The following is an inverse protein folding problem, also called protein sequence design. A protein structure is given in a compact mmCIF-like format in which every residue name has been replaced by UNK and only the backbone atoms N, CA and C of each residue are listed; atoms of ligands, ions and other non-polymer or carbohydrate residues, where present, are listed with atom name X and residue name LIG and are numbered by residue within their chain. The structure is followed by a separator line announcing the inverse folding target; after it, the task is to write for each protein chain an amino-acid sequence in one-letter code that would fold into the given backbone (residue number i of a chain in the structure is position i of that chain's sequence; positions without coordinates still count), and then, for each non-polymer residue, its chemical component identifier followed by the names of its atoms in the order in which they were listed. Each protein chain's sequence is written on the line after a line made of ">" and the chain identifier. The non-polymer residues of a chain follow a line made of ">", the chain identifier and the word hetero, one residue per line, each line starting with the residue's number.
data_IF_827174465336
#
_entry.id   IF_827174465336
#
_cell.length_a   1.000
_cell.length_b   1.000
_cell.length_c   1.000
_cell.angle_alpha   90.00
_cell.angle_beta   90.00
_cell.angle_gamma   90.00
#
_symmetry.space_group_name_H-M   'P 1'
#
loop_
_entity.id
_entity.type
_entity.pdbx_description
1 polymer ?
#
# COMPACT_ATOMS: atom_id res chain seq x y z
N UNK A 1 -29.33 -35.41 -51.44
CA UNK A 1 -28.43 -35.94 -52.21
C UNK A 1 -27.01 -35.57 -51.43
N UNK A 2 -26.50 -36.92 -51.03
CA UNK A 2 -25.18 -36.60 -50.27
C UNK A 2 -23.67 -36.32 -51.51
N UNK A 3 -23.02 -35.34 -50.99
CA UNK A 3 -21.81 -35.71 -52.12
C UNK A 3 -20.56 -35.01 -50.60
N UNK A 4 -19.86 -35.90 -49.87
CA UNK A 4 -18.90 -35.74 -49.13
C UNK A 4 -17.35 -35.31 -50.35
N UNK A 5 -16.53 -34.18 -49.81
CA UNK A 5 -15.57 -34.28 -50.49
C UNK A 5 -14.38 -34.30 -49.25
N UNK A 6 -13.20 -34.64 -49.61
CA UNK A 6 -12.05 -35.61 -49.37
C UNK A 6 -10.69 -34.92 -48.72
N UNK A 7 -10.46 -34.76 -47.71
CA UNK A 7 -8.74 -34.77 -47.68
C UNK A 7 -7.75 -33.72 -48.53
N UNK A 8 -7.22 -33.30 -47.87
CA UNK A 8 -5.62 -32.91 -48.14
C UNK A 8 -4.29 -32.55 -47.49
N UNK A 9 -3.82 -33.49 -47.11
CA UNK A 9 -2.69 -33.42 -46.02
C UNK A 9 -1.62 -32.89 -47.50
N UNK A 10 -0.79 -31.82 -46.96
CA UNK A 10 0.56 -31.67 -46.81
C UNK A 10 1.35 -31.36 -46.14
N UNK A 11 1.84 -32.32 -46.17
CA UNK A 11 2.97 -31.50 -44.86
C UNK A 11 4.45 -30.50 -45.51
N UNK A 12 4.96 -29.39 -44.89
CA UNK A 12 6.29 -29.49 -45.12
C UNK A 12 7.34 -28.62 -44.23
N UNK A 13 8.28 -29.49 -43.34
CA UNK A 13 9.19 -28.90 -43.39
C UNK A 13 9.63 -28.13 -42.33
N UNK A 14 10.28 -28.03 -41.30
CA UNK A 14 12.01 -27.47 -40.88
C UNK A 14 12.43 -26.08 -41.09
N UNK A 15 11.83 -25.42 -40.05
CA UNK A 15 13.40 -23.99 -40.28
C UNK A 15 13.53 -24.45 -38.57
N UNK A 16 14.47 -25.20 -38.55
CA UNK A 16 15.52 -24.97 -37.54
C UNK A 16 16.82 -23.99 -36.72
N UNK A 17 16.53 -23.56 -36.85
CA UNK A 17 17.48 -21.89 -36.63
C UNK A 17 17.50 -20.52 -35.72
N UNK A 18 17.99 -21.08 -34.86
CA UNK A 18 18.57 -20.20 -33.60
C UNK A 18 17.37 -18.15 -33.92
N UNK A 19 16.60 -18.56 -32.59
CA UNK A 19 16.37 -17.34 -31.82
C UNK A 19 16.07 -18.11 -30.66
N UNK A 20 16.42 -18.62 -29.32
CA UNK A 20 16.60 -19.03 -28.05
C UNK A 20 17.54 -18.71 -27.32
N UNK A 21 17.55 -17.27 -27.56
CA UNK A 21 18.84 -16.58 -26.83
C UNK A 21 18.02 -14.87 -25.79
N UNK A 22 16.76 -15.16 -26.23
CA UNK A 22 16.04 -14.06 -25.73
C UNK A 22 14.79 -13.84 -24.56
N UNK A 23 15.00 -14.94 -23.41
CA UNK A 23 13.82 -15.21 -22.27
C UNK A 23 14.12 -15.61 -21.39
N UNK A 24 16.01 -15.51 -20.71
CA UNK A 24 16.05 -15.47 -19.76
C UNK A 24 15.82 -13.97 -19.09
N UNK A 25 14.71 -13.59 -19.53
CA UNK A 25 14.05 -12.89 -18.06
C UNK A 25 14.09 -13.12 -17.23
N UNK A 26 14.40 -12.79 -16.01
CA UNK A 26 14.90 -13.52 -14.70
C UNK A 26 14.02 -13.18 -14.28
N UNK A 27 12.83 -13.84 -13.62
CA UNK A 27 11.75 -13.61 -13.16
C UNK A 27 11.99 -12.72 -11.78
N UNK A 28 11.57 -11.36 -12.37
CA UNK A 28 11.58 -10.27 -11.94
C UNK A 28 10.98 -10.34 -10.41
N UNK A 29 11.46 -10.49 -9.37
CA UNK A 29 10.84 -10.76 -7.95
C UNK A 29 9.82 -10.16 -8.19
N UNK A 30 8.29 -10.51 -7.71
CA UNK A 30 7.33 -9.99 -7.92
C UNK A 30 6.95 -8.11 -7.22
N UNK A 31 7.50 -7.72 -8.23
CA UNK A 31 7.09 -6.48 -8.04
C UNK A 31 5.93 -5.73 -7.22
N UNK A 32 5.97 -5.22 -6.17
CA UNK A 32 4.59 -4.85 -5.63
C UNK A 32 3.26 -3.96 -7.03
N UNK A 33 2.31 -4.84 -7.05
CA UNK A 33 1.20 -4.66 -8.12
C UNK A 33 1.07 -3.17 -7.30
N UNK A 34 0.65 -2.26 -8.04
CA UNK A 34 -0.33 -1.07 -7.73
C UNK A 34 -1.90 -1.53 -7.68
N UNK A 35 -2.07 -0.96 -6.51
CA UNK A 35 -3.39 -1.59 -6.03
C UNK A 35 -4.62 -0.05 -6.34
N UNK A 36 -4.57 0.99 -6.41
CA UNK A 36 -4.79 1.80 -6.73
C UNK A 36 -4.53 3.08 -8.08
N UNK A 37 -5.63 3.75 -8.64
CA UNK A 37 -5.04 4.19 -9.72
C UNK A 37 -3.82 4.98 -9.68
N UNK A 38 -2.85 5.03 -10.94
CA UNK A 38 -2.01 5.84 -10.85
C UNK A 38 -2.09 7.39 -10.58
N UNK A 39 -3.02 8.10 -10.73
CA UNK A 39 -2.85 9.41 -10.73
C UNK A 39 -3.10 9.67 -9.46
N UNK A 40 -4.17 8.52 -8.01
CA UNK A 40 -4.12 8.65 -6.94
C UNK A 40 -3.01 8.41 -5.86
N UNK A 41 -2.09 7.77 -6.71
CA UNK A 41 -0.66 7.29 -5.96
C UNK A 41 -0.21 8.37 -6.10
N UNK A 42 0.45 8.82 -7.29
CA UNK A 42 1.13 10.24 -7.71
C UNK A 42 0.74 10.79 -6.31
N UNK A 43 -0.69 11.47 -6.31
CA UNK A 43 -1.33 12.61 -5.16
C UNK A 43 -0.97 12.24 -3.86
N UNK A 44 -1.08 10.92 -3.52
CA UNK A 44 -0.84 9.78 -2.18
C UNK A 44 0.61 10.22 -1.86
N UNK A 45 1.52 9.89 -2.68
CA UNK A 45 3.00 9.96 -2.52
C UNK A 45 3.47 11.61 -2.16
N UNK A 46 2.62 12.29 -2.46
CA UNK A 46 2.93 13.77 -2.71
C UNK A 46 2.37 14.20 -1.18
N UNK A 47 1.33 13.90 -0.67
CA UNK A 47 0.54 14.02 0.53
C UNK A 47 1.50 13.13 1.90
N UNK A 48 1.60 12.00 1.47
CA UNK A 48 1.92 11.13 2.34
C UNK A 48 3.82 11.68 2.67
N UNK A 49 4.31 12.38 1.77
CA UNK A 49 5.97 12.94 2.12
C UNK A 49 5.53 14.13 3.30
N UNK A 50 4.33 14.92 2.65
CA UNK A 50 4.62 16.01 3.42
C UNK A 50 3.55 15.88 5.17
N UNK A 51 3.37 14.65 5.24
CA UNK A 51 2.57 14.11 6.38
C UNK A 51 4.00 13.48 7.30
N UNK A 52 4.61 12.86 6.17
CA UNK A 52 5.96 12.68 6.73
C UNK A 52 6.46 13.81 7.60
N UNK A 53 6.81 14.24 6.45
CA UNK A 53 8.19 15.36 7.22
C UNK A 53 7.60 16.20 8.11
N UNK A 54 6.20 16.56 8.55
CA UNK A 54 5.26 16.96 9.35
C UNK A 54 5.94 15.86 10.69
N UNK A 55 5.44 14.95 11.03
CA UNK A 55 6.05 14.14 11.95
C UNK A 55 7.02 14.25 12.33
N UNK A 56 8.06 14.14 11.08
CA UNK A 56 9.62 14.39 11.62
C UNK A 56 10.00 15.30 11.77
N UNK A 57 9.41 16.36 11.76
CA UNK A 57 9.53 18.29 12.00
C UNK A 57 9.54 18.39 13.28
N UNK A 58 8.25 17.74 14.32
CA UNK A 58 8.04 18.12 15.60
C UNK A 58 9.29 18.27 16.75
N UNK A 59 9.49 18.79 17.23
CA UNK A 59 10.02 19.42 18.20
C UNK A 59 10.04 18.25 19.57
N UNK A 60 10.96 17.20 18.86
CA UNK A 60 11.00 15.66 19.94
C UNK A 60 9.93 14.84 19.51
N UNK A 61 10.03 14.17 18.89
CA UNK A 61 8.88 13.37 18.59
C UNK A 61 8.66 12.54 18.83
N UNK A 62 7.43 12.19 19.39
CA UNK A 62 6.75 10.65 20.38
C UNK A 62 7.14 9.92 19.41
N UNK A 63 7.47 8.61 20.23
CA UNK A 63 7.22 6.95 19.66
C UNK A 63 6.38 7.08 18.62
N UNK A 64 5.16 7.26 19.05
CA UNK A 64 4.19 7.21 17.58
C UNK A 64 3.93 7.96 16.74
N UNK A 65 4.98 9.38 16.77
CA UNK A 65 5.19 9.53 15.50
C UNK A 65 6.21 9.27 14.89
N UNK A 66 7.39 8.32 15.59
CA UNK A 66 8.00 7.82 14.66
C UNK A 66 7.69 6.51 13.77
N UNK A 67 6.43 6.05 14.85
CA UNK A 67 5.82 4.67 14.30
C UNK A 67 5.02 5.32 12.71
N UNK A 68 4.61 6.49 13.09
CA UNK A 68 3.81 6.89 11.76
C UNK A 68 4.66 7.34 10.28
N UNK A 69 5.94 8.04 10.98
CA UNK A 69 7.01 8.36 9.63
C UNK A 69 7.15 7.00 9.34
N UNK A 70 7.57 5.30 9.95
CA UNK A 70 7.53 4.96 9.68
C UNK A 70 6.83 3.64 8.31
N UNK A 71 5.44 4.26 8.81
CA UNK A 71 4.66 3.43 7.96
C UNK A 71 4.16 4.31 6.72
N UNK A 72 4.41 5.54 6.64
CA UNK A 72 4.59 6.45 6.04
C UNK A 72 5.51 6.31 4.84
N UNK A 73 6.65 6.08 4.90
CA UNK A 73 7.84 5.92 4.72
C UNK A 73 7.53 4.64 3.20
N UNK A 74 7.03 3.34 4.23
CA UNK A 74 6.56 2.06 3.78
C UNK A 74 5.84 2.37 2.60
N UNK A 75 5.01 3.37 2.62
CA UNK A 75 3.49 3.53 1.80
C UNK A 75 4.27 4.12 0.31
N UNK A 76 5.13 5.04 0.78
CA UNK A 76 6.13 5.97 -0.26
C UNK A 76 6.51 5.12 -0.86
N UNK A 77 7.49 4.02 -0.06
CA UNK A 77 8.50 3.64 -0.99
C UNK A 77 7.68 2.23 -1.94
N UNK A 78 6.61 1.61 -1.50
CA UNK A 78 5.67 0.91 -2.02
C UNK A 78 4.55 1.56 -3.49
N UNK A 79 4.16 2.29 -2.94
CA UNK A 79 3.68 3.30 -4.19
C UNK A 79 4.30 3.62 -5.57
N UNK A 80 5.65 4.14 -4.87
CA UNK A 80 7.15 4.10 -5.81
C UNK A 80 7.05 3.26 -6.84
N UNK A 81 7.83 2.07 -6.66
CA UNK A 81 7.74 0.74 -6.86
C UNK A 81 6.86 0.49 -7.96
N UNK A 82 5.17 0.30 -7.37
CA UNK A 82 4.02 -0.18 -8.36
C UNK A 82 4.25 0.76 -9.66
N UNK A 83 4.34 2.09 -9.27
CA UNK A 83 4.40 3.05 -10.27
C UNK A 83 5.15 2.80 -11.08
N UNK A 84 6.25 2.65 -10.82
CA UNK A 84 7.59 2.36 -11.96
C UNK A 84 7.77 0.93 -12.50
N UNK A 85 7.02 0.16 -11.72
CA UNK A 85 6.53 -1.39 -12.49
C UNK A 85 5.37 -0.99 -13.68
N UNK A 86 4.53 -0.33 -12.97
CA UNK A 86 3.54 0.08 -14.41
C UNK A 86 4.36 0.95 -15.51
N UNK A 87 5.31 1.65 -15.70
CA UNK A 87 5.53 2.73 -16.18
C UNK A 87 5.05 4.05 -16.06
N UNK A 88 4.24 4.07 -15.16
CA UNK A 88 3.72 5.47 -14.87
C UNK A 88 4.31 6.49 -13.81
N UNK A 89 4.42 7.80 -14.30
CA UNK A 89 4.92 8.73 -13.26
C UNK A 89 6.89 9.23 -13.75
N UNK A 90 7.23 9.94 -13.26
CA UNK A 90 8.51 10.48 -13.54
C UNK A 90 9.68 9.01 -13.01
N UNK A 91 10.30 8.28 -13.51
CA UNK A 91 11.27 7.42 -13.36
C UNK A 91 12.17 8.10 -12.21
N UNK A 92 13.09 9.37 -12.24
CA UNK A 92 14.15 9.62 -11.53
C UNK A 92 13.45 10.18 -10.65
N UNK A 93 12.18 11.01 -10.55
CA UNK A 93 11.52 11.26 -9.34
C UNK A 93 10.89 10.19 -8.28
N UNK A 94 10.27 9.41 -8.82
CA UNK A 94 9.85 8.18 -8.10
C UNK A 94 11.33 7.05 -7.47
N UNK A 95 11.84 7.03 -8.17
CA UNK A 95 13.42 6.26 -7.80
C UNK A 95 14.07 7.26 -6.53
N UNK A 96 14.21 8.18 -6.71
CA UNK A 96 14.78 9.20 -5.99
C UNK A 96 13.62 9.15 -4.80
N UNK A 97 12.21 9.37 -4.55
CA UNK A 97 11.35 9.29 -3.54
C UNK A 97 11.30 7.77 -2.77
N UNK A 98 11.68 6.83 -3.52
CA UNK A 98 11.83 4.92 -3.22
C UNK A 98 12.85 5.44 -2.17
N UNK A 99 14.18 5.85 -2.88
CA UNK A 99 15.50 5.85 -1.72
C UNK A 99 15.49 6.76 -0.68
N UNK A 100 14.93 8.09 -0.66
CA UNK A 100 14.64 8.88 0.86
C UNK A 100 13.91 7.64 1.40
N UNK A 101 12.44 7.40 1.02
CA UNK A 101 12.00 6.42 2.06
C UNK A 101 12.65 5.16 2.83
N UNK A 102 13.26 4.51 1.84
CA UNK A 102 14.48 3.48 2.43
C UNK A 102 15.46 4.04 3.57
N UNK A 103 15.77 5.29 3.40
CA UNK A 103 16.90 5.40 3.78
C UNK A 103 16.58 6.04 5.50
N UNK A 104 14.97 6.10 5.55
CA UNK A 104 14.41 7.04 6.72
C UNK A 104 14.01 5.33 7.44
N UNK A 105 13.49 4.35 6.62
CA UNK A 105 13.01 3.28 7.06
C UNK A 105 14.46 2.50 7.76
N UNK A 106 15.73 3.02 7.49
CA UNK A 106 17.17 2.18 7.62
C UNK A 106 17.64 2.73 9.06
N UNK A 107 17.30 4.41 9.28
CA UNK A 107 17.42 4.65 10.42
C UNK A 107 16.69 4.87 11.55
N UNK A 108 15.62 4.35 11.54
CA UNK A 108 14.39 4.19 12.09
C UNK A 108 14.16 2.61 12.61
N UNK A 109 14.90 1.76 11.71
CA UNK A 109 15.09 0.17 12.19
C UNK A 109 16.30 0.05 12.98
N UNK A 110 17.43 1.01 13.13
CA UNK A 110 18.82 1.27 13.63
C UNK A 110 18.23 2.35 15.32
N UNK A 111 16.90 2.66 15.53
CA UNK A 111 16.94 3.57 16.44
C UNK A 111 17.93 4.81 16.33
N UNK A 112 17.61 5.28 15.26
CA UNK A 112 18.67 6.46 15.00
C UNK A 112 17.94 7.57 15.69
N UNK A 113 18.66 8.81 16.34
CA UNK A 113 18.22 9.83 16.35
C UNK A 113 17.52 10.90 15.45
N UNK A 114 16.10 11.61 16.24
CA UNK A 114 15.23 11.75 15.35
C UNK A 114 15.74 13.10 14.87
N UNK A 115 16.87 13.58 15.12
CA UNK A 115 17.75 14.65 14.57
C UNK A 115 18.04 14.29 13.11
N UNK A 116 18.52 13.02 12.97
CA UNK A 116 18.56 12.19 11.39
C UNK A 116 17.73 11.67 10.43
N UNK A 117 16.40 11.41 11.23
CA UNK A 117 15.41 11.08 10.59
C UNK A 117 15.05 12.20 9.87
N UNK A 118 15.12 13.22 10.86
CA UNK A 118 14.26 14.92 10.39
C UNK A 118 14.85 15.35 9.13
N UNK A 119 16.59 14.80 9.14
CA UNK A 119 17.24 15.19 8.34
C UNK A 119 16.48 14.91 6.79
N UNK A 120 16.97 13.40 6.79
CA UNK A 120 16.25 12.21 5.92
C UNK A 120 15.32 12.78 5.03
N UNK A 121 14.57 12.91 5.91
CA UNK A 121 13.02 13.68 5.46
C UNK A 121 13.05 14.55 4.86
N UNK A 122 13.76 15.71 5.03
CA UNK A 122 14.19 16.83 4.05
C UNK A 122 14.39 16.51 2.73
N UNK A 123 15.16 15.17 2.68
CA UNK A 123 15.67 14.82 1.12
C UNK A 123 14.51 14.80 0.09
N UNK A 124 13.43 14.22 0.61
CA UNK A 124 12.19 14.03 -0.08
C UNK A 124 11.88 15.48 -1.24
N UNK A 125 12.47 16.43 -0.81
CA UNK A 125 12.52 18.27 -1.61
C UNK A 125 13.30 17.85 -3.08
N UNK A 126 12.69 17.22 -3.93
CA UNK A 126 13.53 17.38 -5.56
C UNK A 126 14.35 16.18 -5.08
N UNK A 127 13.93 15.16 -4.68
CA UNK A 127 14.59 13.70 -4.77
C UNK A 127 14.75 13.23 -6.46
N UNK A 128 15.88 12.98 -6.79
CA UNK A 128 15.83 12.30 -7.85
C UNK A 128 17.40 11.35 -7.52
N UNK A 129 16.83 9.62 -8.17
CA UNK A 129 17.84 8.66 -8.33
C UNK A 129 17.69 7.54 -9.88
N UNK A 130 18.57 6.99 -9.70
CA UNK A 130 19.16 5.86 -10.94
C UNK A 130 18.20 4.75 -10.53
N UNK A 131 17.16 5.06 -10.80
CA UNK A 131 16.28 3.87 -10.76
C UNK A 131 15.78 3.38 -9.89
N UNK A 132 14.57 2.26 -9.57
CA UNK A 132 14.06 1.72 -8.20
C UNK A 132 14.76 0.28 -8.21
N UNK A 133 15.39 0.30 -6.40
CA UNK A 133 15.93 -1.16 -6.55
C UNK A 133 15.42 -1.39 -5.32
N UNK A 134 14.17 -2.40 -6.01
CA UNK A 134 13.08 -3.49 -5.05
C UNK A 134 13.68 -3.61 -3.27
N UNK A 135 12.96 -3.37 -2.58
CA UNK A 135 13.34 -3.62 -1.06
C UNK A 135 12.41 -4.63 -0.51
N UNK A 136 12.55 -5.33 0.35
CA UNK A 136 11.60 -6.47 0.92
C UNK A 136 11.01 -5.62 1.98
N UNK A 137 10.40 -4.32 1.77
CA UNK A 137 9.33 -3.31 3.22
C UNK A 137 9.12 -4.21 4.34
N UNK A 138 8.64 -5.74 4.52
CA UNK A 138 8.13 -6.27 5.44
C UNK A 138 8.76 -5.84 6.33
N UNK A 139 10.32 -6.12 6.32
CA UNK A 139 11.37 -6.38 7.01
C UNK A 139 10.80 -5.00 8.24
N UNK A 140 10.52 -4.41 7.76
CA UNK A 140 10.15 -2.62 8.59
C UNK A 140 9.08 -2.44 9.27
N UNK A 141 8.29 -3.28 9.24
CA UNK A 141 7.14 -3.99 10.10
C UNK A 141 7.17 -5.19 10.93
N UNK A 142 8.44 -5.70 10.99
CA UNK A 142 8.56 -6.62 11.99
C UNK A 142 9.42 -6.48 13.38
N UNK A 143 8.80 -6.70 14.57
CA UNK A 143 9.87 -7.13 15.58
C UNK A 143 9.47 -8.60 16.05
N UNK A 144 11.25 -8.66 16.37
CA UNK A 144 11.96 -9.60 16.48
C UNK A 144 11.02 -11.20 15.67
N UNK A 145 11.18 -10.55 14.39
CA UNK A 145 10.51 -11.54 13.49
C UNK A 145 9.03 -11.95 13.60
N UNK A 146 8.06 -11.18 14.49
CA UNK A 146 6.67 -11.09 14.23
C UNK A 146 6.28 -10.07 13.65
N UNK A 147 5.15 -10.08 12.93
CA UNK A 147 4.57 -8.79 12.48
C UNK A 147 4.11 -7.72 13.51
N UNK A 148 4.70 -6.58 13.39
CA UNK A 148 4.11 -5.14 14.05
C UNK A 148 3.01 -4.89 13.86
N UNK A 149 2.19 -5.46 14.33
CA UNK A 149 0.85 -4.98 13.67
C UNK A 149 0.49 -3.52 14.34
N UNK A 150 0.62 -3.00 15.94
CA UNK A 150 0.71 -2.12 16.37
C UNK A 150 1.37 -1.06 15.53
N UNK A 151 2.22 -1.01 15.13
CA UNK A 151 2.95 0.32 14.19
C UNK A 151 2.10 0.10 12.66
N UNK A 152 2.01 -0.90 12.58
CA UNK A 152 1.21 -1.30 10.72
C UNK A 152 -0.01 -0.43 10.51
N UNK A 153 -0.78 -0.57 11.75
CA UNK A 153 -1.80 0.43 11.73
C UNK A 153 -1.87 1.44 12.80
N UNK A 154 -0.85 2.12 12.58
CA UNK A 154 -0.35 3.85 12.90
C UNK A 154 -0.75 4.47 12.72
N UNK A 155 -1.66 4.63 11.32
CA UNK A 155 -2.48 5.79 10.15
C UNK A 155 -3.65 5.66 10.33
N UNK A 156 -4.29 4.58 11.12
CA UNK A 156 -5.58 4.53 11.40
C UNK A 156 -6.23 5.15 13.13
N UNK A 157 -4.93 5.09 13.87
CA UNK A 157 -5.18 5.13 15.00
C UNK A 157 -5.79 6.90 14.90
N UNK A 158 -6.15 7.22 15.88
CA UNK A 158 -6.92 9.11 16.51
C UNK A 158 -5.44 9.32 16.32
N UNK A 159 -5.78 11.11 15.98
CA UNK A 159 -4.26 11.95 16.14
C UNK A 159 -4.27 12.13 17.58
N UNK A 160 -4.60 12.18 18.63
CA UNK A 160 -4.23 11.93 19.69
C UNK A 160 -3.33 10.72 20.14
N UNK A 161 -3.46 9.73 19.00
CA UNK A 161 -2.45 8.50 19.22
C UNK A 161 -1.89 8.46 18.59
N UNK A 162 -1.44 9.55 17.64
CA UNK A 162 -0.38 9.40 17.04
C UNK A 162 -0.38 9.56 15.17
N UNK A 163 -2.30 9.06 14.73
CA UNK A 163 -2.22 8.63 13.64
C UNK A 163 -2.87 9.53 13.20
N UNK A 164 -3.64 9.13 11.84
CA UNK A 164 -4.32 10.03 11.08
C UNK A 164 -5.66 10.09 11.07
N UNK A 165 -5.95 9.22 11.66
CA UNK A 165 -7.69 8.95 12.08
C UNK A 165 -8.59 8.44 11.20
N UNK A 166 -8.02 7.38 10.77
CA UNK A 166 -8.54 6.74 9.24
C UNK A 166 -9.75 6.05 10.08
N UNK A 167 -9.65 5.12 10.98
CA UNK A 167 -10.45 4.17 11.76
C UNK A 167 -11.70 5.51 12.62
N UNK A 168 -11.46 6.45 13.10
CA UNK A 168 -12.47 7.50 12.98
C UNK A 168 -13.51 7.99 11.93
N UNK A 169 -12.62 7.92 10.64
CA UNK A 169 -13.46 8.52 9.90
C UNK A 169 -14.35 7.63 8.77
N UNK A 170 -13.82 6.39 8.97
CA UNK A 170 -14.82 4.80 8.44
C UNK A 170 -15.47 5.10 9.49
N UNK A 171 -15.69 4.71 10.88
CA UNK A 171 -16.50 4.90 11.84
C UNK A 171 -17.93 5.96 11.66
N UNK A 172 -17.32 7.09 11.71
CA UNK A 172 -18.36 8.30 11.33
C UNK A 172 -19.10 8.13 10.54
N UNK A 173 -18.36 7.74 9.33
CA UNK A 173 -19.24 7.99 7.57
C UNK A 173 -19.85 6.85 7.55
N UNK A 174 -19.16 5.65 8.38
CA UNK A 174 -20.40 4.43 7.77
C UNK A 174 -21.76 4.71 8.19
N UNK A 175 -21.48 5.39 9.52
CA UNK A 175 -23.19 5.03 10.11
C UNK A 175 -23.49 6.90 9.45
N UNK A 176 -22.86 8.41 8.90
CA UNK A 176 -23.54 9.12 8.74
C UNK A 176 -23.54 9.17 7.13
N UNK A 177 -24.64 9.83 6.46
CA UNK A 177 -24.17 10.35 4.76
C UNK A 177 -23.09 11.55 4.77
N UNK A 178 -22.00 11.37 4.09
CA UNK A 178 -21.44 12.07 3.84
C UNK A 178 -21.51 13.08 3.21
N UNK A 179 -20.92 14.52 3.18
CA UNK A 179 -21.54 15.84 2.57
C UNK A 179 -20.05 15.93 1.52
N UNK A 180 -20.55 16.96 0.71
CA UNK A 180 -19.75 16.97 -0.66
C UNK A 180 -18.30 17.39 -0.45
N UNK A 181 -18.45 17.82 0.83
CA UNK A 181 -17.25 18.70 1.11
C UNK A 181 -16.41 17.54 1.86
N UNK A 182 -17.00 16.58 2.42
CA UNK A 182 -16.34 15.41 3.11
C UNK A 182 -15.75 14.21 1.98
N UNK A 183 -16.24 14.43 0.73
CA UNK A 183 -15.91 13.37 -0.45
C UNK A 183 -14.77 13.31 -0.84
N UNK A 184 -13.93 14.14 -1.01
CA UNK A 184 -12.09 14.62 -1.66
C UNK A 184 -11.55 13.56 0.25
N UNK A 185 -11.81 14.01 0.91
CA UNK A 185 -10.84 13.97 2.51
C UNK A 185 -11.04 12.20 2.35
N UNK A 186 -12.54 11.49 2.11
CA UNK A 186 -12.94 10.02 2.13
C UNK A 186 -12.17 9.45 0.81
N UNK A 187 -11.95 9.78 0.05
CA UNK A 187 -11.07 9.47 -1.29
C UNK A 187 -9.87 9.13 -0.75
N UNK A 188 -9.05 10.05 -0.61
CA UNK A 188 -7.95 9.92 -0.03
C UNK A 188 -7.26 8.84 1.19
N UNK A 189 -8.39 9.18 1.89
CA UNK A 189 -8.38 8.37 3.12
C UNK A 189 -8.30 6.59 2.91
N UNK A 190 -9.28 6.55 1.85
CA UNK A 190 -9.54 5.28 1.59
C UNK A 190 -8.46 4.72 0.62
N UNK A 191 -7.81 5.63 -0.58
CA UNK A 191 -6.91 5.13 -1.18
C UNK A 191 -5.69 4.97 0.29
N UNK A 192 -5.18 5.53 0.74
CA UNK A 192 -4.39 5.44 1.54
C UNK A 192 -4.73 4.25 2.77
N UNK A 193 -5.94 3.87 2.79
CA UNK A 193 -6.46 2.34 3.65
C UNK A 193 -6.06 1.37 2.84
N UNK A 194 -6.36 1.33 1.11
CA UNK A 194 -6.18 0.10 0.20
C UNK A 194 -4.66 0.20 0.11
N UNK A 195 -3.98 1.01 0.20
CA UNK A 195 -2.71 1.21 -0.23
C UNK A 195 -1.46 0.10 1.42
N UNK A 196 -2.12 0.35 2.87
CA UNK A 196 -1.60 -0.34 3.86
C UNK A 196 -2.25 -1.28 3.81
N UNK A 197 -3.51 -2.03 3.65
CA UNK A 197 -4.03 -3.07 3.49
C UNK A 197 -3.22 -4.01 2.58
N UNK A 198 -3.23 -3.56 1.52
CA UNK A 198 -2.38 -4.05 0.11
C UNK A 198 -0.43 -4.81 0.55
N UNK A 199 -0.12 -3.75 1.78
CA UNK A 199 1.13 -4.11 2.81
C UNK A 199 0.90 -5.07 3.11
N UNK A 200 -0.31 -5.39 4.06
CA UNK A 200 -0.64 -6.12 5.50
C UNK A 200 -1.31 -7.44 4.90
N UNK A 201 -1.30 -7.76 3.56
CA UNK A 201 -1.29 -8.94 2.66
C UNK A 201 -0.12 -9.41 2.65
N UNK A 202 1.00 -9.13 2.91
CA UNK A 202 2.25 -9.44 3.16
C UNK A 202 2.83 -9.67 4.38
N UNK A 203 1.95 -9.76 5.45
CA UNK A 203 2.42 -9.57 6.92
C UNK A 203 0.98 -10.40 7.61
N UNK A 204 0.93 -11.51 7.00
CA UNK A 204 0.27 -12.78 7.84
C UNK A 204 0.54 -12.80 8.73
N UNK A 205 -0.24 -13.33 10.03
CA UNK A 205 0.44 -14.62 11.16
C UNK A 205 1.70 -15.83 10.77
N UNK A 206 2.46 -15.86 11.74
CA UNK A 206 3.76 -16.64 11.14
C UNK A 206 2.97 -17.85 11.50
N UNK A 207 2.09 -18.27 12.45
CA UNK A 207 1.77 -19.53 12.59
C UNK A 207 0.10 -19.45 13.12
N UNK A 208 -0.46 -20.54 12.34
CA UNK A 208 -2.05 -19.92 13.14
C UNK A 208 -1.98 -20.91 14.17
N UNK A 209 -3.35 -19.93 15.06
CA UNK A 209 -3.30 -20.30 16.77
C UNK A 209 -4.58 -20.20 16.54
N UNK A 210 -5.57 -20.68 16.51
CA UNK A 210 -7.21 -20.91 17.00
C UNK A 210 -7.84 -20.54 15.65
N UNK A 211 -8.49 -18.91 16.52
CA UNK A 211 -9.18 -18.18 14.94
C UNK A 211 -8.19 -17.42 14.19
N UNK A 212 -6.73 -17.28 14.96
CA UNK A 212 -6.06 -16.36 13.69
C UNK A 212 -4.69 -16.44 13.20
N UNK A 213 -5.50 -17.23 11.86
CA UNK A 213 -5.26 -18.07 10.71
C UNK A 213 -4.68 -17.38 9.37
N UNK A 214 -3.41 -16.94 8.75
CA UNK A 214 -3.03 -16.54 7.97
C UNK A 214 -4.71 -16.74 6.76
N UNK A 215 -5.41 -17.49 7.05
CA UNK A 215 -6.62 -17.39 6.06
C UNK A 215 -7.38 -16.20 6.42
N UNK A 216 -7.42 -16.00 7.90
CA UNK A 216 -8.06 -15.43 8.37
C UNK A 216 -8.01 -13.98 8.02
N UNK A 217 -6.97 -13.69 8.35
CA UNK A 217 -6.51 -12.40 7.86
C UNK A 217 -6.25 -11.85 6.20
N UNK A 218 -6.28 -12.90 5.52
CA UNK A 218 -5.50 -12.69 4.13
C UNK A 218 -7.16 -11.80 3.62
N UNK A 219 -8.35 -12.79 4.29
CA UNK A 219 -9.86 -12.65 4.00
C UNK A 219 -9.85 -11.11 4.43
N UNK A 220 -9.78 -10.61 5.76
CA UNK A 220 -9.82 -9.16 6.47
C UNK A 220 -9.84 -8.33 5.84
N UNK A 221 -8.17 -8.32 5.14
CA UNK A 221 -7.16 -7.62 4.96
C UNK A 221 -7.72 -6.98 3.38
N UNK A 222 -7.79 -8.45 2.39
CA UNK A 222 -8.76 -8.12 0.76
C UNK A 222 -9.79 -8.07 0.96
N UNK A 223 -10.87 -8.26 1.95
CA UNK A 223 -11.99 -7.17 2.08
C UNK A 223 -12.54 -5.94 2.54
N UNK A 224 -11.18 -5.85 3.66
CA UNK A 224 -11.17 -4.12 3.90
C UNK A 224 -10.45 -3.20 2.43
N UNK A 225 -9.31 -3.78 1.86
CA UNK A 225 -8.99 -3.02 0.25
C UNK A 225 -9.93 -3.06 -0.38
N UNK A 226 -10.87 -4.03 -1.19
CA UNK A 226 -12.00 -4.00 -1.75
C UNK A 226 -12.83 -2.54 -1.36
N UNK A 227 -13.26 -2.87 0.47
CA UNK A 227 -14.47 -1.88 0.45
C UNK A 227 -13.68 -0.21 0.49
N UNK A 228 -12.70 0.08 1.09
CA UNK A 228 -11.65 0.73 0.55
C UNK A 228 -11.69 1.10 -0.94
N UNK A 229 -11.25 0.59 -1.84
CA UNK A 229 -11.38 0.59 -3.32
C UNK A 229 -12.74 1.31 -3.60
N UNK A 230 -13.71 1.08 -3.07
CA UNK A 230 -15.03 0.96 -3.58
C UNK A 230 -15.56 2.65 -3.17
N UNK A 231 -14.95 2.81 -1.80
CA UNK A 231 -15.93 3.91 -1.06
C UNK A 231 -14.98 5.15 -1.72
N UNK A 232 -13.29 5.11 -2.25
CA UNK A 232 -12.34 6.25 -2.92
C UNK A 232 -13.17 6.33 -4.08
N UNK A 233 -13.56 5.25 -5.03
CA UNK A 233 -14.04 5.44 -6.53
C UNK A 233 -15.68 6.04 -6.10
N UNK A 234 -16.58 5.59 -5.36
CA UNK A 234 -17.81 6.02 -4.81
C UNK A 234 -17.50 7.93 -4.70
N UNK A 235 -16.70 7.86 -3.84
CA UNK A 235 -16.25 9.29 -3.11
C UNK A 235 -15.83 10.76 -4.37
N UNK A 236 -15.06 10.12 -5.69
CA UNK A 236 -14.57 10.60 -6.59
C UNK A 236 -15.61 10.87 -7.25
N UNK A 237 -16.52 10.37 -7.74
CA UNK A 237 -18.05 10.30 -8.56
C UNK A 237 -19.10 11.21 -7.67
N UNK A 238 -18.86 11.57 -6.33
CA UNK A 238 -19.34 12.35 -5.82
C UNK A 238 -20.47 11.31 -5.35
N UNK A 239 -21.06 10.31 -4.87
CA UNK A 239 -21.79 9.32 -4.91
C UNK A 239 -21.77 9.02 -3.17
N UNK A 240 -22.35 10.10 -2.36
CA UNK A 240 -22.61 10.11 -1.14
C UNK A 240 -23.26 8.63 -0.20
N UNK A 241 -24.04 8.48 -0.77
CA UNK A 241 -25.43 6.62 -0.48
C UNK A 241 -23.88 5.59 -0.61
N UNK A 242 -22.95 5.48 -2.27
CA UNK A 242 -22.11 4.40 -2.31
C UNK A 242 -21.14 4.68 -1.58
N UNK A 243 -20.28 5.58 -1.17
CA UNK A 243 -19.20 6.17 -0.02
C UNK A 243 -19.96 5.44 1.10
N UNK A 244 -21.15 5.94 1.73
CA UNK A 244 -21.11 5.72 3.04
C UNK A 244 -21.25 3.90 2.87
N UNK A 245 -22.11 3.02 2.08
CA UNK A 245 -22.48 1.78 2.08
C UNK A 245 -20.98 0.99 2.04
N UNK A 246 -20.26 1.57 0.93
CA UNK A 246 -18.29 1.00 1.42
C UNK A 246 -17.67 1.21 2.43
N UNK A 247 -17.87 2.70 2.95
CA UNK A 247 -17.51 2.55 4.23
C UNK A 247 -18.31 1.80 5.66
N UNK A 248 -19.12 1.37 5.77
CA UNK A 248 -19.91 0.35 6.25
C UNK A 248 -19.37 -0.98 6.23
N UNK A 249 -18.92 -1.73 4.81
CA UNK A 249 -18.30 -2.93 4.68
C UNK A 249 -17.00 -2.71 5.07
N UNK A 250 -16.25 -1.73 4.71
CA UNK A 250 -14.86 -1.31 5.66
C UNK A 250 -14.87 -1.59 6.98
N UNK A 251 -16.04 -0.51 7.87
CA UNK A 251 -15.91 -1.13 9.22
C UNK A 251 -16.12 -2.30 10.03
N UNK A 252 -17.05 -3.04 9.18
CA UNK A 252 -17.32 -4.49 9.37
C UNK A 252 -16.11 -5.35 9.64
N UNK A 253 -15.28 -5.16 8.47
CA UNK A 253 -13.92 -5.71 7.76
C UNK A 253 -12.87 -5.60 9.04
N UNK A 254 -12.79 -3.92 9.88
CA UNK A 254 -11.69 -3.94 10.73
C UNK A 254 -12.21 -4.72 12.02
N UNK A 255 -13.37 -4.46 12.75
CA UNK A 255 -14.37 -5.15 13.59
C UNK A 255 -13.87 -6.35 13.76
N UNK A 256 -14.15 -7.20 12.43
CA UNK A 256 -13.58 -8.21 12.39
C UNK A 256 -12.32 -9.02 12.21
N UNK A 257 -11.48 -8.28 11.91
CA UNK A 257 -10.12 -8.10 11.94
C UNK A 257 -9.57 -8.14 13.52
N UNK A 258 -10.21 -6.83 13.99
CA UNK A 258 -9.97 -6.42 15.66
C UNK A 258 -10.30 -7.58 16.74
N UNK A 259 -11.43 -8.39 16.21
CA UNK A 259 -12.11 -9.23 17.12
C UNK A 259 -11.29 -11.07 17.07
N UNK A 260 -10.31 -10.81 16.07
CA UNK A 260 -9.26 -11.97 16.50
C UNK A 260 -7.97 -11.82 16.14
N UNK A 261 -7.67 -10.52 15.64
CA UNK A 261 -6.22 -10.23 15.48
C UNK A 261 -5.56 -9.21 16.79
N UNK A 262 -6.80 -8.21 17.05
CA UNK A 262 -6.11 -7.46 18.15
C UNK A 262 -5.74 -7.98 19.44
N UNK A 263 -4.77 -8.32 19.85
CA UNK A 263 -4.41 -8.13 21.45
C UNK A 263 -4.85 -7.54 22.01
N UNK A 264 -5.19 -8.38 23.29
CA UNK A 264 -6.04 -7.81 24.78
C UNK A 264 -4.79 -6.93 25.41
#
# INVERSE_FOLDING_TARGET
>A
MRTRTLLGIAALLATVGGAALLSMRGQAADAPKLVIPAAAAQSLIKEDIKELQKAANLAGPKKGDLRRVRVLAVLIAQNAEGLAAAGQGDKAELAGQHAAAIEILELLQKDAPAADVKKSAAKFDGAKGDGIKPADLTKYLKDDGMPDWDTSMQLYKSTRAYGLGIEKLVKDFSEKNPTAKDLPTIATAAYRAASVTAYLERLPPNEDSGKKTKAAWQKYVQDARASALEAAAAAEKKDAKATKAALAKMDVSCVGCHDVFKMK
#
